data_IF_047794667434
#
_entry.id   IF_047794667434
#
_cell.length_a   1.000
_cell.length_b   1.000
_cell.length_c   1.000
_cell.angle_alpha   90.00
_cell.angle_beta   90.00
_cell.angle_gamma   90.00
#
_symmetry.space_group_name_H-M   'P 1'
#
loop_
_entity.id
_entity.type
_entity.pdbx_description
1 polymer ?
#
# COMPACT_ATOMS: atom_id res chain seq x y z
N UNK A 1 8.39 15.58 -24.49
CA UNK A 1 9.40 16.94 -23.79
C UNK A 1 10.48 15.98 -23.29
N UNK A 2 9.90 15.72 -22.02
CA UNK A 2 10.63 15.22 -20.67
C UNK A 2 11.55 13.87 -21.33
N UNK A 3 11.26 13.21 -22.37
CA UNK A 3 11.69 11.98 -22.43
C UNK A 3 13.49 12.87 -23.66
N UNK A 4 12.81 13.80 -25.00
CA UNK A 4 13.84 14.18 -25.36
C UNK A 4 14.80 15.11 -24.83
N UNK A 5 14.14 16.08 -23.66
CA UNK A 5 15.28 16.60 -22.73
C UNK A 5 16.38 15.75 -22.02
N UNK A 6 16.10 14.55 -21.79
CA UNK A 6 17.01 13.29 -21.42
C UNK A 6 17.76 12.65 -22.58
N UNK A 7 17.34 12.80 -23.54
CA UNK A 7 18.39 12.08 -24.73
C UNK A 7 17.37 10.57 -24.95
N UNK A 8 16.19 9.98 -24.12
CA UNK A 8 15.82 8.89 -24.64
C UNK A 8 14.14 9.27 -25.92
N UNK A 9 14.08 8.12 -25.91
CA UNK A 9 13.16 7.90 -27.20
C UNK A 9 12.46 6.62 -26.52
N UNK A 10 11.26 7.04 -26.65
CA UNK A 10 10.06 5.99 -26.45
C UNK A 10 9.19 6.14 -27.24
N UNK A 11 8.60 5.15 -27.23
CA UNK A 11 6.61 4.90 -27.80
C UNK A 11 5.83 5.56 -26.59
N UNK A 12 5.64 6.68 -26.80
CA UNK A 12 4.11 7.22 -26.02
C UNK A 12 2.84 7.33 -26.41
N UNK A 13 2.79 6.29 -27.60
CA UNK A 13 1.44 6.12 -29.00
C UNK A 13 1.23 7.24 -29.63
N UNK A 14 0.68 7.30 -30.21
CA UNK A 14 0.63 8.27 -31.43
C UNK A 14 -0.88 9.22 -31.25
N UNK A 15 -1.14 9.36 -29.93
CA UNK A 15 -2.02 10.37 -29.74
C UNK A 15 -2.55 10.19 -28.08
N UNK A 16 -2.60 11.95 -27.70
CA UNK A 16 -3.24 11.72 -26.12
C UNK A 16 -4.64 10.76 -25.98
N UNK A 17 -4.58 10.24 -24.63
CA UNK A 17 -5.67 9.61 -24.93
C UNK A 17 -5.70 8.72 -23.29
N UNK A 18 -6.46 8.36 -22.99
CA UNK A 18 -7.05 7.83 -22.06
C UNK A 18 -6.49 5.97 -22.03
N UNK A 19 -5.61 5.91 -21.08
CA UNK A 19 -4.85 4.19 -21.13
C UNK A 19 -5.98 3.15 -20.40
N UNK A 20 -7.20 3.52 -20.54
CA UNK A 20 -8.46 2.82 -20.23
C UNK A 20 -9.28 2.32 -21.37
N UNK A 21 -9.71 3.88 -22.19
CA UNK A 21 -10.73 3.58 -23.39
C UNK A 21 -10.03 4.01 -24.68
N UNK A 22 -8.59 4.68 -24.92
CA UNK A 22 -7.71 4.29 -25.57
C UNK A 22 -6.25 4.05 -25.98
N UNK A 23 -6.39 2.58 -25.18
CA UNK A 23 -5.47 2.19 -24.94
C UNK A 23 -4.46 1.89 -26.38
N UNK A 24 -3.34 1.99 -26.69
CA UNK A 24 -2.46 2.62 -27.65
C UNK A 24 -1.51 1.39 -28.11
N UNK A 25 -1.91 0.64 -26.88
CA UNK A 25 -0.86 -0.57 -26.73
C UNK A 25 -1.08 -2.11 -26.41
N UNK A 26 -2.30 -2.16 -26.71
CA UNK A 26 -3.34 -2.95 -26.49
C UNK A 26 -2.64 -4.93 -27.02
N UNK A 27 -1.64 -5.15 -27.74
CA UNK A 27 -0.62 -6.28 -27.88
C UNK A 27 0.74 -6.33 -26.97
N UNK A 28 0.72 -5.14 -25.99
CA UNK A 28 2.40 -5.20 -25.46
C UNK A 28 2.34 -6.07 -24.53
N UNK A 29 3.55 -6.49 -24.37
CA UNK A 29 4.06 -7.58 -23.43
C UNK A 29 5.03 -7.14 -22.64
N UNK A 30 5.16 -6.33 -21.69
CA UNK A 30 6.58 -6.25 -21.02
C UNK A 30 6.66 -7.07 -19.74
N UNK A 31 8.16 -6.81 -19.98
CA UNK A 31 8.52 -7.19 -19.06
C UNK A 31 9.00 -6.84 -17.53
N UNK A 32 9.06 -5.23 -17.56
CA UNK A 32 8.47 -4.30 -16.86
C UNK A 32 7.53 -3.66 -16.45
N UNK A 33 6.69 -3.37 -16.04
CA UNK A 33 5.92 -1.73 -15.80
C UNK A 33 6.22 -1.24 -14.29
N UNK A 34 6.68 0.20 -14.60
CA UNK A 34 6.49 0.93 -13.37
C UNK A 34 5.92 2.00 -13.28
N UNK A 35 4.66 2.14 -12.56
CA UNK A 35 3.57 3.20 -12.33
C UNK A 35 3.31 3.96 -11.42
N UNK A 36 2.61 5.04 -11.43
CA UNK A 36 2.21 5.61 -10.16
C UNK A 36 0.95 6.75 -10.94
N UNK A 37 -0.02 5.90 -11.14
CA UNK A 37 -1.20 6.23 -11.72
C UNK A 37 -2.27 7.13 -10.52
N UNK A 38 -2.85 8.12 -11.05
CA UNK A 38 -3.52 9.09 -9.89
C UNK A 38 -4.57 8.14 -9.45
N UNK A 39 -4.37 8.26 -7.96
CA UNK A 39 -4.89 7.50 -7.00
C UNK A 39 -7.10 7.87 -6.72
N UNK A 40 -7.48 6.84 -6.64
CA UNK A 40 -8.89 6.68 -6.43
C UNK A 40 -9.67 7.75 -7.41
N UNK A 41 -9.54 7.49 -8.48
CA UNK A 41 -10.40 8.49 -9.94
C UNK A 41 -11.96 7.64 -10.40
N UNK A 42 -12.79 8.35 -9.64
CA UNK A 42 -14.09 8.01 -10.13
C UNK A 42 -14.48 7.89 -11.50
N UNK A 43 -13.90 8.87 -12.35
CA UNK A 43 -14.05 9.57 -13.92
C UNK A 43 -13.17 8.82 -14.52
N UNK A 44 -13.15 7.73 -14.56
CA UNK A 44 -12.80 6.83 -15.66
C UNK A 44 -13.01 5.91 -16.48
N UNK A 45 -14.68 6.62 -17.09
CA UNK A 45 -15.44 6.02 -17.94
C UNK A 45 -15.87 4.05 -17.98
N UNK A 46 -15.65 4.16 -16.50
CA UNK A 46 -16.15 2.83 -16.62
C UNK A 46 -17.33 1.77 -17.19
N UNK A 47 -18.36 2.61 -17.57
CA UNK A 47 -19.48 1.95 -18.03
C UNK A 47 -19.03 1.87 -19.39
N UNK A 48 -18.45 2.10 -20.00
CA UNK A 48 -17.72 2.09 -21.53
C UNK A 48 -16.81 0.12 -21.72
N UNK A 49 -16.38 0.27 -20.47
CA UNK A 49 -15.53 -0.77 -20.37
C UNK A 49 -16.30 -1.71 -19.64
N UNK A 50 -17.18 -2.52 -19.38
CA UNK A 50 -18.06 -3.12 -18.64
C UNK A 50 -17.72 -4.86 -18.95
N UNK A 51 -17.43 -4.83 -20.20
CA UNK A 51 -17.01 -6.20 -20.99
C UNK A 51 -15.82 -6.20 -21.43
N UNK A 52 -14.89 -5.24 -20.94
CA UNK A 52 -13.35 -5.04 -21.55
C UNK A 52 -12.30 -6.40 -20.98
N UNK A 53 -12.00 -7.21 -21.84
CA UNK A 53 -11.07 -8.63 -21.41
C UNK A 53 -10.06 -8.62 -20.27
N UNK A 54 -9.87 -6.61 -19.47
CA UNK A 54 -8.48 -7.08 -18.65
C UNK A 54 -9.16 -7.39 -17.89
N UNK A 55 -10.56 -7.35 -17.20
CA UNK A 55 -10.88 -7.64 -16.18
C UNK A 55 -11.44 -9.29 -15.54
N UNK A 56 -10.10 -9.82 -15.84
CA UNK A 56 -10.15 -11.29 -15.49
C UNK A 56 -10.40 -11.92 -14.31
N UNK A 57 -10.00 -10.46 -13.33
CA UNK A 57 -10.67 -10.89 -11.71
C UNK A 57 -11.35 -10.49 -11.04
N UNK A 58 -12.48 -9.73 -12.25
CA UNK A 58 -13.43 -9.05 -11.89
C UNK A 58 -14.20 -7.60 -12.71
N UNK A 59 -15.41 -6.85 -12.58
CA UNK A 59 -15.24 -5.59 -12.71
C UNK A 59 -14.88 -4.62 -12.12
N UNK A 60 -13.58 -3.96 -12.08
CA UNK A 60 -13.49 -2.96 -10.98
C UNK A 60 -14.54 -1.88 -11.10
N UNK A 61 -14.91 -1.42 -9.49
CA UNK A 61 -16.22 -0.53 -9.29
C UNK A 61 -16.13 0.98 -10.33
N UNK A 62 -16.97 1.32 -10.43
CA UNK A 62 -17.25 2.82 -10.98
C UNK A 62 -16.31 3.89 -10.51
N UNK A 63 -16.39 4.26 -9.07
CA UNK A 63 -16.24 5.13 -8.40
C UNK A 63 -14.90 4.93 -8.15
N UNK A 64 -13.78 4.06 -8.36
CA UNK A 64 -12.30 4.11 -7.95
C UNK A 64 -11.86 3.23 -8.98
N UNK A 65 -11.15 3.67 -9.56
CA UNK A 65 -10.24 2.96 -11.11
C UNK A 65 -9.04 1.99 -10.37
N UNK A 66 -8.75 2.20 -8.85
CA UNK A 66 -7.27 1.95 -8.07
C UNK A 66 -7.17 0.15 -8.89
N UNK A 67 -8.04 -0.61 -8.84
CA UNK A 67 -7.81 -1.94 -9.10
C UNK A 67 -8.23 -2.42 -10.78
N UNK A 68 -9.06 -1.20 -11.66
CA UNK A 68 -8.76 -1.10 -12.85
C UNK A 68 -6.90 -0.84 -13.22
N UNK A 69 -6.55 -0.44 -12.40
CA UNK A 69 -4.73 0.05 -12.76
C UNK A 69 -4.20 -1.17 -12.80
N UNK A 70 -4.45 -1.97 -11.34
CA UNK A 70 -3.44 -3.01 -11.03
C UNK A 70 -4.32 -4.30 -12.36
N UNK A 71 -5.38 -4.51 -12.74
CA UNK A 71 -5.46 -5.35 -13.86
C UNK A 71 -5.47 -5.12 -15.36
N UNK A 72 -5.34 -3.44 -15.44
CA UNK A 72 -4.74 -3.52 -16.80
C UNK A 72 -3.16 -3.38 -16.99
N UNK A 73 -2.45 -2.94 -15.68
CA UNK A 73 -0.92 -3.50 -15.66
C UNK A 73 -0.72 -4.50 -15.67
N UNK A 74 -1.60 -5.66 -15.31
CA UNK A 74 -1.21 -7.39 -15.44
C UNK A 74 -1.25 -7.87 -16.41
N UNK A 75 -2.69 -7.36 -17.41
CA UNK A 75 -3.01 -7.65 -18.55
C UNK A 75 -2.02 -7.08 -19.61
N UNK A 76 -1.20 -6.17 -19.45
CA UNK A 76 0.38 -5.95 -20.41
C UNK A 76 0.98 -6.77 -19.79
N UNK A 77 1.57 -7.73 -18.59
CA UNK A 77 2.60 -7.86 -18.42
C UNK A 77 2.99 -9.73 -19.43
N UNK A 78 3.95 -9.83 -19.27
CA UNK A 78 4.32 -10.78 -20.26
C UNK A 78 4.07 -11.97 -19.00
N UNK A 79 4.66 -12.99 -19.71
CA UNK A 79 4.24 -14.68 -18.82
C UNK A 79 4.70 -14.62 -17.79
N UNK A 80 6.73 -13.71 -17.71
CA UNK A 80 7.44 -13.70 -16.35
C UNK A 80 7.51 -12.17 -16.42
N UNK A 81 6.47 -11.37 -16.39
CA UNK A 81 6.64 -9.50 -16.37
C UNK A 81 6.17 -9.63 -15.00
N UNK A 82 6.43 -8.39 -14.59
CA UNK A 82 6.30 -7.77 -13.32
C UNK A 82 6.00 -6.33 -13.24
N UNK A 83 5.36 -5.87 -12.01
CA UNK A 83 4.78 -4.49 -12.10
C UNK A 83 4.99 -4.05 -10.65
N UNK A 84 5.42 -2.53 -10.62
CA UNK A 84 5.35 -1.69 -9.22
C UNK A 84 4.33 -0.37 -9.38
N UNK A 85 3.74 -0.75 -8.97
CA UNK A 85 2.41 0.23 -8.81
C UNK A 85 2.10 1.11 -7.32
N UNK A 86 2.38 2.13 -7.30
CA UNK A 86 1.81 3.01 -6.10
C UNK A 86 0.48 3.09 -6.41
N UNK A 87 0.34 2.98 -5.45
CA UNK A 87 -1.28 3.06 -4.68
C UNK A 87 -1.72 3.80 -3.22
N UNK A 88 -2.69 4.70 -3.33
CA UNK A 88 -3.23 4.62 -1.98
C UNK A 88 -3.42 3.48 -0.97
N UNK A 89 -3.38 3.60 0.59
CA UNK A 89 -3.32 2.46 1.28
C UNK A 89 -4.58 1.71 1.17
N UNK A 90 -5.90 2.72 1.05
CA UNK A 90 -7.08 2.13 0.97
C UNK A 90 -7.16 0.84 -0.01
N UNK A 91 -6.61 1.20 -1.68
CA UNK A 91 -6.18 -0.28 -2.37
C UNK A 91 -5.91 -1.73 -1.28
N UNK A 92 -5.33 -1.48 -0.38
CA UNK A 92 -4.86 -3.01 0.32
C UNK A 92 -6.05 -3.50 1.41
N UNK A 93 -6.84 -3.10 1.57
CA UNK A 93 -8.09 -3.01 2.78
C UNK A 93 -9.66 -2.63 2.14
N UNK A 94 -9.85 -1.83 1.50
CA UNK A 94 -11.24 -1.78 0.88
C UNK A 94 -12.11 -3.31 1.07
N UNK A 95 -13.09 -3.09 1.90
CA UNK A 95 -14.00 -4.05 1.90
C UNK A 95 -15.48 -3.74 1.26
N UNK A 96 -15.52 -2.53 0.05
CA UNK A 96 -16.20 -2.50 -1.17
C UNK A 96 -16.06 -3.88 -1.80
N UNK A 97 -17.38 -4.72 -1.90
CA UNK A 97 -17.64 -6.06 -2.27
C UNK A 97 -16.51 -6.39 -3.48
N UNK A 98 -16.60 -5.40 -4.71
CA UNK A 98 -16.42 -5.75 -5.93
C UNK A 98 -14.91 -5.65 -5.86
N UNK A 99 -13.98 -4.81 -5.18
CA UNK A 99 -12.10 -4.74 -4.53
C UNK A 99 -12.00 -5.74 -4.18
N UNK A 100 -12.85 -5.97 -2.93
CA UNK A 100 -12.63 -7.29 -1.87
C UNK A 100 -12.41 -8.70 -2.58
N UNK A 101 -13.87 -8.51 -3.78
CA UNK A 101 -13.84 -9.41 -4.25
C UNK A 101 -12.33 -10.00 -5.35
N UNK A 102 -12.43 -8.83 -6.27
CA UNK A 102 -11.17 -8.54 -7.18
C UNK A 102 -9.66 -8.74 -6.55
N UNK A 103 -9.29 -8.30 -5.09
CA UNK A 103 -8.75 -8.75 -4.56
C UNK A 103 -7.79 -10.54 -4.14
N UNK A 104 -8.64 -10.40 -3.59
CA UNK A 104 -9.21 -12.15 -3.60
C UNK A 104 -9.00 -12.77 -4.36
N UNK A 105 -9.54 -12.80 -5.57
CA UNK A 105 -9.22 -13.25 -7.19
C UNK A 105 -7.71 -13.32 -7.53
N UNK A 106 -7.25 -12.03 -6.88
CA UNK A 106 -5.83 -11.93 -7.59
C UNK A 106 -4.54 -12.21 -6.36
N UNK A 107 -5.11 -12.37 -5.23
CA UNK A 107 -4.31 -13.66 -3.94
C UNK A 107 -4.06 -15.23 -4.66
N UNK A 108 -5.83 -15.55 -4.64
CA UNK A 108 -6.01 -17.04 -5.13
C UNK A 108 -5.05 -17.53 -6.23
N UNK A 109 -5.13 -16.26 -7.30
CA UNK A 109 -4.08 -16.47 -8.46
C UNK A 109 -2.77 -16.31 -8.56
N UNK A 110 -2.19 -15.88 -7.94
CA UNK A 110 -1.01 -15.96 -6.97
C UNK A 110 -0.07 -14.73 -7.86
N UNK A 111 -1.44 -13.98 -8.06
CA UNK A 111 -0.44 -12.56 -9.01
C UNK A 111 -0.11 -11.51 -7.91
N UNK A 112 -0.06 -11.50 -6.70
CA UNK A 112 0.12 -10.51 -6.13
C UNK A 112 1.26 -10.80 -5.52
N UNK A 113 2.32 -10.00 -5.46
CA UNK A 113 3.89 -10.91 -4.79
C UNK A 113 4.51 -9.66 -3.95
N UNK A 114 4.36 -8.82 -3.33
CA UNK A 114 4.47 -7.87 -2.90
C UNK A 114 4.13 -6.81 -2.11
N UNK A 115 3.52 -6.67 -0.72
CA UNK A 115 3.20 -4.95 -0.83
C UNK A 115 3.74 -4.48 0.62
N UNK A 116 4.05 -2.85 0.29
CA UNK A 116 4.94 -2.32 0.82
C UNK A 116 3.57 -0.98 1.50
N UNK A 117 4.24 -1.14 2.56
CA UNK A 117 3.83 0.14 3.03
C UNK A 117 4.59 1.56 3.85
N UNK A 118 4.06 2.24 2.80
CA UNK A 118 5.05 3.70 3.12
C UNK A 118 4.40 4.70 3.87
N UNK A 119 5.49 5.09 4.31
CA UNK A 119 5.45 6.25 5.34
C UNK A 119 4.34 7.28 4.80
N UNK A 120 3.43 8.10 5.83
CA UNK A 120 2.82 9.52 5.48
C UNK A 120 3.89 10.61 5.05
N UNK A 121 3.39 11.53 4.12
CA UNK A 121 3.98 12.78 4.14
C UNK A 121 5.33 12.46 2.91
N UNK A 122 5.42 11.65 2.38
CA UNK A 122 6.17 11.30 1.00
C UNK A 122 5.77 12.50 -0.09
N UNK A 123 4.67 12.33 -0.21
CA UNK A 123 3.90 13.41 -1.45
C UNK A 123 3.71 14.90 -1.13
N UNK A 124 4.64 15.69 -1.35
CA UNK A 124 4.33 17.23 -2.14
C UNK A 124 2.75 17.59 -1.91
N UNK A 125 1.76 16.87 -2.62
CA UNK A 125 0.28 17.58 -2.92
C UNK A 125 -0.35 16.84 -1.78
N UNK A 126 -0.34 15.81 -1.36
CA UNK A 126 -0.96 15.09 -0.49
C UNK A 126 -1.21 14.05 0.74
N UNK A 127 -1.35 14.07 2.00
CA UNK A 127 -0.97 13.49 3.41
C UNK A 127 -1.58 11.88 3.31
N UNK A 128 -2.42 11.79 2.08
CA UNK A 128 -2.64 10.35 1.86
C UNK A 128 -1.10 9.41 2.24
N UNK A 129 -1.46 8.22 2.94
CA UNK A 129 -0.27 7.65 2.46
C UNK A 129 -0.08 6.55 1.40
N UNK A 130 0.75 6.02 0.95
CA UNK A 130 0.57 5.45 -0.32
C UNK A 130 1.21 4.31 -0.01
N UNK A 131 1.35 3.17 -0.90
CA UNK A 131 1.50 1.77 -0.98
C UNK A 131 2.53 1.19 -2.40
N UNK A 132 3.08 0.39 -2.12
CA UNK A 132 3.56 -0.08 -3.19
C UNK A 132 2.86 -1.53 -3.72
N UNK A 133 2.24 -1.71 -4.82
CA UNK A 133 1.96 -3.13 -4.96
C UNK A 133 2.80 -3.48 -5.73
N UNK A 134 3.55 -4.90 -5.64
CA UNK A 134 3.76 -5.84 -6.94
C UNK A 134 3.34 -6.69 -7.41
N UNK A 135 3.15 -6.70 -8.51
CA UNK A 135 2.29 -7.77 -9.44
C UNK A 135 3.37 -8.66 -9.81
N UNK A 136 3.75 -10.22 -9.93
CA UNK A 136 4.17 -10.74 -10.78
C UNK A 136 3.27 -12.12 -11.12
N UNK A 137 3.51 -12.61 -12.87
CA UNK A 137 3.18 -13.82 -13.53
C UNK A 137 3.93 -14.97 -13.16
N UNK A 138 4.74 -14.63 -12.84
CA UNK A 138 5.85 -16.36 -12.10
C UNK A 138 6.42 -15.66 -10.55
N UNK A 139 6.28 -16.58 -10.29
CA UNK A 139 7.10 -16.65 -8.73
C UNK A 139 8.24 -17.59 -8.15
N UNK A 140 8.12 -18.51 -9.65
CA UNK A 140 9.05 -19.58 -9.38
C UNK A 140 10.48 -19.49 -9.83
N UNK A 141 11.09 -20.37 -9.42
CA UNK A 141 13.06 -20.11 -9.75
C UNK A 141 12.61 -19.85 -11.03
N UNK A 142 13.50 -18.94 -11.29
CA UNK A 142 13.85 -18.48 -12.82
C UNK A 142 14.43 -17.36 -13.00
N UNK A 143 13.73 -16.47 -13.91
CA UNK A 143 14.39 -14.96 -14.13
C UNK A 143 13.95 -14.40 -13.30
N UNK A 144 12.97 -14.53 -12.13
CA UNK A 144 12.49 -13.29 -11.34
C UNK A 144 12.62 -14.20 -10.05
N UNK A 145 13.64 -14.75 -9.66
CA UNK A 145 14.46 -15.31 -8.52
C UNK A 145 14.98 -16.77 -8.41
N UNK A 146 16.04 -16.80 -7.65
CA UNK A 146 16.22 -18.23 -7.27
C UNK A 146 15.56 -19.24 -6.21
N UNK A 147 14.64 -18.46 -5.76
CA UNK A 147 13.19 -18.86 -4.67
C UNK A 147 12.30 -18.87 -5.36
N UNK A 148 11.94 -20.30 -4.76
CA UNK A 148 10.15 -20.16 -5.17
C UNK A 148 9.21 -19.73 -4.01
N UNK A 149 8.09 -18.94 -4.93
CA UNK A 149 7.84 -18.28 -3.96
C UNK A 149 6.24 -18.54 -4.16
N UNK A 150 5.77 -19.49 -4.64
CA UNK A 150 4.50 -19.95 -4.86
C UNK A 150 3.41 -20.25 -3.83
N UNK A 151 2.55 -18.60 -4.04
CA UNK A 151 1.52 -18.88 -2.85
C UNK A 151 2.26 -17.58 -2.04
N UNK A 152 3.03 -17.63 -2.02
CA UNK A 152 3.27 -16.47 -0.69
C UNK A 152 3.49 -14.83 -0.93
N UNK A 153 2.96 -14.15 -0.04
CA UNK A 153 3.51 -12.84 -0.48
C UNK A 153 4.18 -12.08 0.53
N UNK A 154 5.25 -11.46 -0.04
CA UNK A 154 5.90 -10.34 1.32
C UNK A 154 4.99 -9.13 1.31
N UNK A 155 5.16 -9.25 2.88
CA UNK A 155 5.01 -7.66 3.27
C UNK A 155 6.10 -7.14 3.97
N UNK A 156 6.00 -5.72 3.26
CA UNK A 156 6.77 -4.62 4.01
C UNK A 156 6.50 -3.32 5.02
N UNK A 157 6.74 -3.24 6.10
CA UNK A 157 6.24 -2.07 6.81
C UNK A 157 6.60 -0.99 6.58
N UNK A 158 7.14 -0.42 5.84
CA UNK A 158 8.15 0.76 5.16
C UNK A 158 7.31 2.10 6.43
N UNK A 159 6.32 2.37 7.17
CA UNK A 159 5.95 3.45 7.62
C UNK A 159 6.66 4.18 8.15
N UNK A 160 7.41 3.52 9.06
CA UNK A 160 8.41 4.50 10.11
C UNK A 160 10.04 4.35 9.21
N UNK A 161 10.28 3.90 8.39
CA UNK A 161 11.45 4.14 7.90
C UNK A 161 12.06 5.12 7.32
N UNK A 162 11.46 5.68 6.64
CA UNK A 162 12.39 7.39 6.12
C UNK A 162 12.56 7.43 7.26
N UNK A 163 13.80 8.39 7.47
CA UNK A 163 15.17 8.86 8.26
C UNK A 163 14.93 10.19 7.72
N UNK A 164 14.95 10.66 6.83
CA UNK A 164 14.93 12.06 6.97
C UNK A 164 13.70 12.96 6.50
N UNK A 165 13.77 14.67 6.40
CA UNK A 165 12.58 15.37 6.83
C UNK A 165 13.25 16.38 5.86
N UNK A 166 12.83 16.76 4.85
CA UNK A 166 12.93 17.79 3.48
C UNK A 166 12.18 19.28 3.90
N UNK A 167 11.01 19.04 4.86
CA UNK A 167 10.48 20.19 5.65
C UNK A 167 9.72 19.80 7.15
N UNK A 168 8.81 20.58 7.59
CA UNK A 168 8.14 20.30 8.79
C UNK A 168 7.16 19.36 8.26
N UNK A 169 6.82 18.87 7.19
CA UNK A 169 5.36 18.34 7.21
C UNK A 169 5.47 17.05 6.11
N UNK A 170 7.17 17.02 5.16
CA UNK A 170 7.97 16.08 4.24
C UNK A 170 9.03 15.54 4.72
N UNK A 171 8.60 13.91 4.47
CA UNK A 171 10.08 12.82 4.81
C UNK A 171 10.33 12.50 3.39
N UNK A 172 11.40 12.09 3.49
CA UNK A 172 12.18 11.56 2.49
C UNK A 172 13.08 10.50 2.75
N UNK A 173 13.03 8.95 1.69
CA UNK A 173 13.85 7.99 2.16
C UNK A 173 15.41 8.40 1.78
N UNK A 174 16.23 7.98 2.73
CA UNK A 174 18.42 8.21 2.32
C UNK A 174 18.30 6.85 1.88
N UNK A 175 19.06 6.75 0.99
CA UNK A 175 19.63 5.60 0.14
C UNK A 175 19.81 4.56 0.93
N UNK A 176 20.39 4.79 2.60
CA UNK A 176 20.44 3.59 3.13
C UNK A 176 19.14 3.22 3.41
N UNK A 177 18.05 4.04 3.66
CA UNK A 177 16.59 3.40 3.87
C UNK A 177 15.97 2.91 2.80
N UNK A 178 16.34 3.21 1.21
CA UNK A 178 15.75 2.10 0.30
C UNK A 178 16.39 1.59 0.02
N UNK A 179 17.99 0.95 -0.03
CA UNK A 179 18.40 0.13 0.45
C UNK A 179 18.10 -1.05 1.10
N UNK A 180 17.97 -0.88 2.32
CA UNK A 180 17.27 -1.64 2.89
C UNK A 180 15.86 -2.47 3.00
N UNK A 181 15.01 -1.32 2.44
CA UNK A 181 13.96 -1.87 1.45
C UNK A 181 13.76 -2.76 0.35
N UNK A 182 15.00 -2.47 -0.40
CA UNK A 182 15.88 -2.98 -1.73
C UNK A 182 15.75 -4.62 -1.33
N UNK A 183 17.12 -4.60 -0.52
CA UNK A 183 17.79 -5.63 -0.11
C UNK A 183 16.88 -6.73 0.49
N UNK A 184 16.28 -6.10 1.45
CA UNK A 184 14.73 -6.64 1.95
C UNK A 184 14.06 -8.31 1.03
N UNK A 185 13.75 -7.54 -0.01
CA UNK A 185 12.82 -7.47 -1.26
C UNK A 185 13.91 -8.33 -1.87
N UNK A 186 15.24 -8.36 -2.49
CA UNK A 186 16.13 -8.81 -3.09
C UNK A 186 16.64 -10.52 -2.10
N UNK A 187 16.48 -10.43 -0.93
CA UNK A 187 16.92 -11.16 -0.31
C UNK A 187 16.20 -12.16 -0.12
N UNK A 188 14.99 -12.14 -0.22
CA UNK A 188 13.68 -12.67 -0.19
C UNK A 188 13.44 -13.48 -1.56
N UNK A 189 13.88 -12.76 -2.74
CA UNK A 189 13.32 -13.55 -3.90
C UNK A 189 15.08 -14.09 -4.42
N UNK A 190 16.12 -13.96 -3.37
CA UNK A 190 17.16 -14.39 -4.11
C UNK A 190 17.80 -14.27 -5.20
N UNK A 191 17.89 -12.88 -5.48
CA UNK A 191 18.71 -11.83 -6.82
C UNK A 191 19.64 -11.60 -7.15
N UNK A 192 20.64 -11.65 -8.10
CA UNK A 192 21.52 -11.38 -8.12
C UNK A 192 22.12 -9.81 -7.53
N UNK A 193 20.68 -9.05 -7.65
CA UNK A 193 21.49 -7.89 -7.12
C UNK A 193 20.96 -7.91 -5.10
N UNK A 194 20.76 -8.69 -4.58
CA UNK A 194 20.86 -9.00 -3.23
C UNK A 194 22.12 -9.03 -2.53
N UNK A 195 22.92 -9.07 -1.24
CA UNK A 195 24.07 -8.50 -0.86
C UNK A 195 24.76 -10.13 -0.43
N UNK A 196 23.57 -11.10 -0.47
CA UNK A 196 24.05 -12.10 -0.33
C UNK A 196 23.60 -13.21 1.03
N UNK A 197 23.18 -12.23 2.05
CA UNK A 197 22.44 -12.48 3.03
C UNK A 197 21.34 -12.93 2.96
N UNK A 198 21.49 -13.98 4.06
CA UNK A 198 19.49 -14.78 3.92
C UNK A 198 18.04 -13.76 4.10
N UNK A 199 17.63 -14.14 3.80
CA UNK A 199 16.21 -13.51 4.06
C UNK A 199 16.05 -13.73 5.38
N UNK A 200 15.28 -13.28 6.32
CA UNK A 200 14.47 -13.66 8.09
C UNK A 200 13.39 -12.46 7.86
N UNK A 201 12.37 -13.23 8.55
CA UNK A 201 11.05 -11.94 8.83
C UNK A 201 11.35 -11.73 9.95
N UNK A 202 11.60 -10.15 10.57
CA UNK A 202 11.73 -8.97 11.31
C UNK A 202 10.38 -8.61 11.74
N UNK A 203 10.29 -8.72 12.79
CA UNK A 203 8.61 -8.33 13.55
C UNK A 203 8.93 -6.21 13.48
N UNK A 204 7.81 -6.02 13.18
CA UNK A 204 7.60 -4.85 12.78
C UNK A 204 8.13 -4.18 11.63
N UNK A 205 9.05 -4.95 10.82
CA UNK A 205 9.51 -4.52 9.66
C UNK A 205 8.82 -5.50 8.58
N UNK A 206 9.16 -6.65 7.92
CA UNK A 206 8.79 -7.82 7.16
C UNK A 206 8.66 -8.97 7.35
N UNK A 207 7.40 -9.71 6.71
CA UNK A 207 7.05 -11.13 6.78
C UNK A 207 6.55 -11.63 5.34
N UNK A 208 7.00 -12.68 5.50
CA UNK A 208 6.81 -13.48 4.07
C UNK A 208 5.33 -14.80 4.11
N UNK A 209 4.20 -14.12 4.16
CA UNK A 209 2.89 -14.78 4.53
C UNK A 209 2.71 -15.80 3.58
N UNK A 210 1.98 -17.08 4.24
CA UNK A 210 1.82 -17.72 3.25
C UNK A 210 0.47 -17.46 2.65
N UNK A 211 -0.73 -18.36 1.51
CA UNK A 211 -1.77 -18.06 1.29
C UNK A 211 -2.88 -18.45 2.69
N UNK A 212 -2.10 -19.11 3.86
CA UNK A 212 -3.48 -19.30 5.00
C UNK A 212 -3.28 -18.64 5.64
N UNK A 213 -2.26 -17.69 5.57
CA UNK A 213 -2.09 -16.60 6.36
C UNK A 213 -2.76 -15.24 6.18
N UNK A 214 -2.93 -15.03 4.51
CA UNK A 214 -3.40 -13.93 3.88
C UNK A 214 -5.49 -14.43 4.48
N UNK A 215 -5.17 -15.61 4.14
CA UNK A 215 -6.92 -16.08 4.80
C UNK A 215 -7.56 -15.49 5.49
N UNK A 216 -6.72 -16.03 6.92
CA UNK A 216 -7.05 -15.59 8.01
C UNK A 216 -7.03 -14.29 8.46
N UNK A 217 -6.44 -13.14 7.85
CA UNK A 217 -6.72 -12.02 7.68
C UNK A 217 -7.86 -11.92 6.87
N UNK A 218 -8.47 -12.73 6.33
CA UNK A 218 -9.52 -11.91 5.57
C UNK A 218 -9.56 -11.17 4.18
N UNK A 219 -7.95 -11.90 3.37
CA UNK A 219 -7.74 -11.17 2.29
C UNK A 219 -7.08 -9.73 2.66
N UNK A 220 -6.95 -9.44 3.38
CA UNK A 220 -6.43 -7.87 3.71
C UNK A 220 -5.12 -7.93 3.40
N UNK A 221 -4.54 -7.04 2.45
CA UNK A 221 -3.22 -6.92 2.24
C UNK A 221 -2.10 -5.83 3.34
N UNK A 222 -2.59 -5.44 4.05
CA UNK A 222 -1.95 -3.65 4.85
C UNK A 222 -0.77 -4.53 5.97
N UNK A 223 0.17 -4.56 5.45
CA UNK A 223 1.30 -5.25 5.84
C UNK A 223 1.60 -5.03 7.58
N UNK A 224 1.22 -4.06 7.99
CA UNK A 224 0.75 -3.88 9.66
C UNK A 224 0.27 -4.99 10.45
N UNK A 225 -0.55 -6.16 9.11
CA UNK A 225 -1.14 -7.16 10.30
C UNK A 225 -0.58 -8.43 10.02
N UNK A 226 0.46 -8.47 9.51
CA UNK A 226 1.32 -9.19 9.07
C UNK A 226 2.72 -9.19 10.34
N UNK A 227 3.42 -8.38 9.99
CA UNK A 227 4.65 -7.88 10.66
C UNK A 227 4.78 -7.79 12.08
N UNK A 228 3.81 -7.86 12.57
CA UNK A 228 3.51 -7.50 14.34
C UNK A 228 3.85 -6.36 14.42
N UNK A 229 4.32 -6.61 15.30
CA UNK A 229 4.70 -5.15 16.44
C UNK A 229 6.03 -5.41 16.76
N UNK A 230 7.19 -4.34 16.59
CA UNK A 230 8.60 -4.48 17.28
C UNK A 230 8.19 -4.56 18.75
N UNK A 231 9.23 -5.60 19.26
CA UNK A 231 9.36 -4.84 20.66
C UNK A 231 9.76 -3.97 20.67
N UNK A 232 8.69 -3.23 21.28
CA UNK A 232 9.23 -1.58 22.11
C UNK A 232 10.07 -2.68 23.20
N UNK A 233 11.38 -1.70 23.57
CA UNK A 233 11.82 -1.77 24.32
C UNK A 233 10.86 -1.73 25.44
N UNK A 234 10.24 -2.29 26.81
CA UNK A 234 8.92 -2.28 26.80
C UNK A 234 9.21 -0.79 28.00
N UNK A 235 8.01 0.04 27.65
CA UNK A 235 7.48 0.93 28.99
C UNK A 235 7.56 -0.40 29.85
N UNK A 236 8.31 -0.28 31.11
CA UNK A 236 8.23 -1.61 31.97
C UNK A 236 6.93 -2.20 32.65
N UNK A 237 5.45 -1.58 32.13
CA UNK A 237 4.17 -1.71 32.68
C UNK A 237 3.89 -2.53 31.53
N UNK A 238 2.99 -3.43 32.21
CA UNK A 238 2.14 -4.47 31.49
C UNK A 238 0.88 -4.14 31.16
N UNK A 239 0.30 -4.73 29.93
CA UNK A 239 -1.23 -3.84 29.59
C UNK A 239 -2.24 -3.95 30.19
N UNK A 240 -2.43 -4.68 31.46
CA UNK A 240 -3.43 -4.03 32.52
C UNK A 240 -3.18 -3.51 33.07
N UNK A 241 -1.90 -3.27 33.60
CA UNK A 241 -1.80 -2.14 34.65
C UNK A 241 -1.69 -0.60 33.41
N UNK A 242 -1.00 -0.64 32.68
CA UNK A 242 -1.32 0.08 31.84
C UNK A 242 -2.66 0.86 31.26
N UNK A 243 -3.84 -0.29 30.73
CA UNK A 243 -5.34 -0.24 30.88
C UNK A 243 -5.86 0.69 32.10
N UNK A 244 -5.81 0.32 33.35
CA UNK A 244 -6.12 0.69 34.36
C UNK A 244 -5.66 2.45 34.89
N UNK A 245 -4.06 2.08 34.51
CA UNK A 245 -3.75 3.73 34.57
C UNK A 245 -4.80 4.75 33.58
N UNK A 246 -4.49 4.53 32.24
CA UNK A 246 -5.41 4.99 31.00
C UNK A 246 -6.55 5.23 31.38
N UNK A 247 -7.43 4.17 32.20
CA UNK A 247 -8.75 4.37 32.76
C UNK A 247 -8.82 5.16 33.79
N UNK A 248 -7.97 5.42 34.79
CA UNK A 248 -7.98 6.18 35.87
C UNK A 248 -7.61 7.69 35.43
N UNK A 249 -7.30 7.75 34.18
CA UNK A 249 -6.78 9.01 33.62
C UNK A 249 -8.05 10.01 33.20
N UNK A 250 -8.63 8.84 32.00
CA UNK A 250 -9.88 9.28 31.48
C UNK A 250 -10.46 9.85 32.70
N UNK A 251 -11.10 8.85 33.45
CA UNK A 251 -11.70 9.29 34.31
C UNK A 251 -11.81 10.87 35.22
N UNK A 252 -10.34 10.80 35.58
CA UNK A 252 -10.17 12.32 36.29
C UNK A 252 -10.41 13.41 34.75
N UNK A 253 -10.13 13.09 33.80
CA UNK A 253 -10.04 14.03 33.00
C UNK A 253 -11.72 14.59 32.49
N UNK A 254 -12.16 13.09 32.68
CA UNK A 254 -13.74 13.51 32.45
C UNK A 254 -14.67 14.03 33.88
N UNK A 255 -14.28 14.46 34.72
CA UNK A 255 -14.38 14.75 36.18
C UNK A 255 -14.02 16.51 35.98
N UNK A 256 -12.60 16.83 35.50
CA UNK A 256 -12.60 18.16 35.13
C UNK A 256 -13.14 18.81 34.09
N UNK A 257 -13.46 17.75 33.32
CA UNK A 257 -14.13 18.71 31.87
C UNK A 257 -15.31 18.92 32.53
N UNK A 258 -16.33 18.35 33.53
CA UNK A 258 -17.76 18.34 34.10
C UNK A 258 -17.51 19.64 34.82
N UNK A 259 -16.43 19.81 35.82
CA UNK A 259 -16.14 21.12 36.56
C UNK A 259 -16.15 22.62 35.96
N UNK A 260 -15.55 22.03 34.86
CA UNK A 260 -15.20 23.07 33.89
C UNK A 260 -16.33 23.84 33.03
N UNK A 261 -17.24 22.96 32.68
CA UNK A 261 -18.45 22.73 32.12
C UNK A 261 -19.39 23.37 33.14
N UNK A 262 -19.31 23.35 34.24
CA UNK A 262 -20.61 24.21 35.36
C UNK A 262 -20.12 25.48 35.29
N UNK A 263 -18.55 25.77 35.30
CA UNK A 263 -17.84 27.15 35.83
C UNK A 263 -18.77 27.75 34.03
N UNK A 264 -18.39 27.33 33.06
CA UNK A 264 -18.94 27.85 32.05
C UNK A 264 -20.16 28.24 32.00
N UNK A 265 -21.40 27.06 32.58
CA UNK A 265 -22.50 27.74 32.40
C UNK A 265 -22.79 28.87 33.44
N UNK A 266 -22.51 28.56 34.91
CA UNK A 266 -22.54 29.50 35.64
C UNK A 266 -22.00 31.02 35.37
N UNK A 267 -21.11 30.96 34.71
CA UNK A 267 -20.31 32.13 34.09
C UNK A 267 -21.50 33.02 32.96
N UNK A 268 -22.18 32.24 32.18
CA UNK A 268 -23.24 32.58 31.18
C UNK A 268 -24.67 32.90 31.95
N UNK A 269 -24.28 32.10 32.44
CA UNK A 269 -25.84 32.41 33.48
C UNK A 269 -25.67 34.10 34.23
N UNK A 270 -24.34 34.22 34.66
CA UNK A 270 -24.24 35.19 35.34
C UNK A 270 -24.30 36.68 33.91
N UNK A 271 -24.26 35.99 32.77
CA UNK A 271 -24.31 37.22 31.82
C UNK A 271 -25.24 37.71 31.30
N UNK A 272 -26.78 37.16 31.36
CA UNK A 272 -27.78 36.99 31.15
C UNK A 272 -28.32 35.58 29.62
N UNK A 273 -27.26 34.62 29.32
CA UNK A 273 -27.83 33.65 28.71
C UNK A 273 -28.02 32.66 29.58
N UNK A 274 -29.37 31.80 29.35
CA UNK A 274 -30.10 30.72 30.00
C UNK A 274 -30.08 29.90 28.99
N UNK A 275 -29.49 28.12 29.05
CA UNK A 275 -29.36 27.13 28.28
C UNK A 275 -30.05 25.73 29.01
#
# INVERSE_FOLDING_TARGET
MNLAVHGLEGNIGQTYGSTFTNDQHKTLRADYILANPPFNISDWEAEKLQDDPRWVHGIPPKGNANYAWLQHMLARLSSRGRAGVVLANGSMSSQQSAESEIRQDMIIKDVVECMVALPGQLFSNTQIPACLWFLSRDKRIGPNGKADRSNQILFIDARKSASSRISRTQVEFTDADMTRIAQTYHRWRNTVFSDGEPYEDVPGFCYSASYEDVQKHGFLLTPGRYVGAEEVEGDDEPFGEKMDRLTEQLVSQIAERNAIEQVILQRLKGMGYEF
#
